data_IF_019683654474
#
_entry.id   IF_019683654474
#
_cell.length_a   1.000
_cell.length_b   1.000
_cell.length_c   1.000
_cell.angle_alpha   90.00
_cell.angle_beta   90.00
_cell.angle_gamma   90.00
#
_symmetry.space_group_name_H-M   'P 1'
#
loop_
_entity.id
_entity.type
_entity.pdbx_description
1 polymer ?
#
# COMPACT_ATOMS: atom_id res chain seq x y z
N UNK A 1 -1.95 121.13 -20.97
CA UNK A 1 -1.29 120.07 -22.55
C UNK A 1 -1.34 119.10 -22.52
N UNK A 2 -2.46 117.78 -23.01
CA UNK A 2 -2.41 117.12 -23.60
C UNK A 2 -0.86 116.48 -24.32
N UNK A 3 -0.79 115.04 -24.36
CA UNK A 3 -1.50 114.09 -24.97
C UNK A 3 -0.90 112.56 -24.62
N UNK A 4 -1.70 111.70 -24.16
CA UNK A 4 -2.38 110.43 -25.10
C UNK A 4 -1.83 109.36 -25.59
N UNK A 5 -1.23 108.27 -24.97
CA UNK A 5 -1.10 106.49 -25.97
C UNK A 5 0.02 106.08 -26.07
N UNK A 6 0.67 104.77 -26.17
CA UNK A 6 -0.14 103.78 -25.70
C UNK A 6 0.85 102.45 -26.48
N UNK A 7 0.85 101.42 -26.18
CA UNK A 7 0.91 100.02 -26.88
C UNK A 7 2.22 99.12 -26.49
N UNK A 8 1.10 97.68 -25.89
CA UNK A 8 2.27 96.03 -25.85
C UNK A 8 3.41 95.77 -26.82
N UNK A 9 3.43 94.73 -26.10
CA UNK A 9 3.84 93.19 -26.95
C UNK A 9 4.93 92.64 -25.57
N UNK A 10 5.00 91.09 -25.88
CA UNK A 10 4.53 90.09 -25.68
C UNK A 10 5.66 88.70 -25.56
N UNK A 11 5.16 87.77 -24.82
CA UNK A 11 6.47 86.57 -25.30
C UNK A 11 6.89 86.94 -23.78
N UNK A 12 7.17 85.47 -22.89
CA UNK A 12 6.80 84.05 -23.07
C UNK A 12 8.06 82.86 -23.20
N UNK A 13 8.50 82.11 -22.07
CA UNK A 13 9.18 80.66 -22.48
C UNK A 13 9.52 80.15 -20.36
N UNK A 14 8.92 79.36 -20.36
CA UNK A 14 8.90 78.39 -19.27
C UNK A 14 9.65 77.01 -19.99
N UNK A 15 10.99 76.42 -19.27
CA UNK A 15 11.30 75.46 -19.40
C UNK A 15 11.50 74.56 -17.93
N UNK A 16 10.35 73.42 -18.42
CA UNK A 16 10.65 72.66 -17.48
C UNK A 16 12.10 71.41 -17.19
N UNK A 17 12.37 70.85 -16.00
CA UNK A 17 13.37 69.94 -16.47
C UNK A 17 12.50 68.52 -16.23
N UNK A 18 12.26 67.89 -17.09
CA UNK A 18 11.85 66.51 -17.38
C UNK A 18 12.75 65.41 -16.15
N UNK A 19 13.12 65.09 -15.71
CA UNK A 19 13.14 63.64 -14.39
C UNK A 19 12.86 62.73 -15.67
N UNK A 20 13.36 61.84 -16.25
CA UNK A 20 13.19 60.42 -17.21
C UNK A 20 14.09 59.62 -15.88
N UNK A 21 12.45 59.30 -14.84
CA UNK A 21 13.64 58.33 -14.21
C UNK A 21 12.28 56.74 -14.48
N UNK A 22 14.03 55.58 -14.63
CA UNK A 22 13.27 54.31 -15.39
C UNK A 22 12.22 53.54 -14.94
N UNK A 23 11.07 53.66 -15.25
CA UNK A 23 9.77 52.48 -15.12
C UNK A 23 10.51 50.71 -15.64
N UNK A 24 10.90 50.32 -14.62
CA UNK A 24 10.95 48.63 -15.12
C UNK A 24 9.55 48.16 -15.18
N UNK A 25 9.01 48.18 -16.43
CA UNK A 25 8.29 46.79 -16.72
C UNK A 25 9.03 45.55 -16.17
N UNK A 26 7.71 44.77 -15.59
CA UNK A 26 7.87 43.84 -15.59
C UNK A 26 7.34 43.21 -14.29
N UNK A 27 6.38 42.36 -13.69
CA UNK A 27 5.51 41.80 -14.04
C UNK A 27 4.23 41.28 -12.51
N UNK A 28 3.35 41.60 -12.67
CA UNK A 28 2.27 41.66 -11.82
C UNK A 28 2.01 40.19 -11.41
N UNK A 29 2.44 39.70 -9.82
CA UNK A 29 1.53 38.69 -9.66
C UNK A 29 1.35 39.05 -8.09
N UNK A 30 -0.11 39.97 -7.58
CA UNK A 30 -0.29 39.58 -6.17
C UNK A 30 -2.09 39.38 -6.29
N UNK A 31 -1.57 38.16 -5.16
CA UNK A 31 -2.82 37.35 -4.28
C UNK A 31 -2.60 37.18 -2.89
N UNK A 32 -3.39 37.82 -2.71
CA UNK A 32 -3.40 38.09 -1.42
C UNK A 32 -5.40 37.79 -1.29
N UNK A 33 -5.76 36.89 0.27
CA UNK A 33 -6.90 36.67 0.35
C UNK A 33 -6.93 36.30 1.42
N UNK A 34 -7.54 37.22 2.53
CA UNK A 34 -7.82 36.86 4.22
C UNK A 34 -8.26 38.11 4.41
N UNK A 35 -8.56 37.80 5.38
CA UNK A 35 -9.57 39.31 6.50
C UNK A 35 -8.54 40.77 6.47
N UNK A 36 -7.10 40.73 6.34
CA UNK A 36 -6.53 41.74 6.35
C UNK A 36 -6.17 41.57 4.71
N UNK A 37 -6.40 42.57 3.33
CA UNK A 37 -6.01 41.79 2.09
C UNK A 37 -5.32 43.01 1.23
N UNK A 38 -4.50 44.02 2.16
CA UNK A 38 -3.65 45.10 1.52
C UNK A 38 -2.00 44.82 1.94
N UNK A 39 -1.62 43.82 2.20
CA UNK A 39 -0.17 43.91 2.32
C UNK A 39 0.60 41.86 2.32
N UNK A 40 1.86 41.55 1.34
CA UNK A 40 1.92 40.21 1.15
C UNK A 40 3.31 40.62 1.80
N UNK A 41 3.77 39.56 2.11
CA UNK A 41 5.36 39.97 2.68
C UNK A 41 6.46 39.53 1.62
N UNK A 42 7.15 40.40 2.27
CA UNK A 42 8.53 41.06 1.08
C UNK A 42 9.36 40.00 0.42
N UNK A 43 9.13 37.81 0.69
CA UNK A 43 9.56 37.05 0.82
C UNK A 43 8.66 36.34 -0.34
N UNK A 44 7.23 36.84 -0.56
CA UNK A 44 5.99 35.41 -0.58
C UNK A 44 5.69 35.99 -2.34
N UNK A 45 5.64 35.28 -2.90
CA UNK A 45 5.10 35.47 -3.75
C UNK A 45 3.42 35.57 -4.15
N UNK A 46 2.63 34.38 -3.26
CA UNK A 46 1.24 34.25 -3.16
C UNK A 46 0.91 34.20 -1.25
N UNK A 47 0.33 35.06 -0.71
CA UNK A 47 -0.34 34.50 0.69
C UNK A 47 -2.09 34.47 0.77
N UNK A 48 -2.35 33.68 1.10
CA UNK A 48 -3.73 33.27 1.38
C UNK A 48 -3.54 32.88 3.01
N UNK A 49 -4.73 33.75 3.83
CA UNK A 49 -4.79 34.04 4.73
C UNK A 49 -6.10 33.68 5.30
N UNK A 50 -6.23 32.72 5.92
CA UNK A 50 -7.52 32.23 6.89
C UNK A 50 -7.88 33.08 7.61
N UNK A 51 -9.22 33.51 8.27
CA UNK A 51 -9.85 34.09 9.36
C UNK A 51 -9.33 33.73 10.58
N UNK A 52 -8.26 32.97 10.66
CA UNK A 52 -7.64 32.72 12.13
C UNK A 52 -6.19 32.82 11.74
N UNK A 53 -5.71 33.95 10.82
CA UNK A 53 -4.51 34.32 10.34
C UNK A 53 -3.50 33.39 10.19
N UNK A 54 -3.77 32.18 9.65
CA UNK A 54 -3.19 30.82 9.09
C UNK A 54 -3.01 31.00 7.82
N UNK A 55 -1.56 31.46 6.80
CA UNK A 55 -1.67 31.11 5.57
C UNK A 55 -0.64 30.00 4.89
N UNK A 56 -1.11 30.22 3.95
CA UNK A 56 -0.35 28.77 2.50
C UNK A 56 0.33 30.28 1.51
N UNK A 57 1.79 30.20 1.87
CA UNK A 57 2.60 30.85 1.60
C UNK A 57 3.20 30.16 0.13
N UNK A 58 3.52 30.89 -1.02
CA UNK A 58 4.89 30.75 -2.01
C UNK A 58 6.07 31.41 -1.71
N UNK A 59 7.15 30.95 -1.63
CA UNK A 59 8.15 31.62 -1.55
C UNK A 59 9.15 32.02 -2.64
N UNK A 60 9.33 33.54 -2.55
CA UNK A 60 9.76 33.91 -3.77
C UNK A 60 11.26 32.96 -4.25
N UNK A 61 12.29 32.87 -3.31
CA UNK A 61 13.36 32.28 -3.42
C UNK A 61 13.88 31.44 -4.33
N UNK A 62 13.07 29.90 -3.81
CA UNK A 62 12.54 29.12 -4.27
C UNK A 62 11.36 28.14 -5.17
N UNK A 63 10.27 28.69 -5.22
CA UNK A 63 9.46 28.78 -5.32
C UNK A 63 8.22 27.52 -4.61
N UNK A 64 8.64 27.37 -3.23
CA UNK A 64 8.11 26.33 -2.23
C UNK A 64 6.86 27.36 -1.49
N UNK A 65 5.58 25.88 -1.34
CA UNK A 65 4.79 26.35 -0.63
C UNK A 65 5.32 26.06 0.73
N UNK A 66 4.90 26.77 1.33
CA UNK A 66 4.56 26.57 3.08
C UNK A 66 2.98 26.85 3.43
N UNK A 67 2.55 25.67 4.26
CA UNK A 67 1.49 25.99 4.85
C UNK A 67 1.80 25.94 6.53
N UNK A 68 1.43 27.43 6.84
CA UNK A 68 1.72 27.57 8.19
C UNK A 68 0.82 26.42 9.26
N UNK A 69 1.35 26.11 10.55
CA UNK A 69 0.62 25.37 11.02
C UNK A 69 0.27 24.47 11.12
N UNK A 70 1.28 23.18 10.39
CA UNK A 70 0.93 22.14 10.23
C UNK A 70 1.39 21.73 12.09
N UNK A 71 0.61 20.88 12.55
CA UNK A 71 0.56 20.61 13.53
C UNK A 71 2.00 20.72 14.09
N UNK A 72 2.39 21.02 15.28
CA UNK A 72 3.81 21.37 16.59
C UNK A 72 3.76 19.78 17.04
N UNK A 73 4.61 19.46 16.71
CA UNK A 73 5.42 18.31 16.59
C UNK A 73 5.19 17.12 15.79
N UNK A 74 5.00 17.90 14.49
CA UNK A 74 4.86 17.19 13.31
C UNK A 74 6.20 16.33 12.79
N UNK A 75 6.97 15.27 12.63
CA UNK A 75 7.58 14.58 12.01
C UNK A 75 8.23 15.86 11.00
N UNK A 76 9.35 15.41 10.82
CA UNK A 76 9.95 16.19 9.53
C UNK A 76 9.58 15.67 8.08
N UNK A 77 9.26 14.08 8.28
CA UNK A 77 8.84 13.90 6.99
C UNK A 77 7.82 13.10 6.57
N UNK A 78 6.57 14.18 6.02
CA UNK A 78 5.12 13.99 6.26
C UNK A 78 5.24 13.90 4.87
N UNK A 79 4.49 12.44 4.24
CA UNK A 79 3.60 12.82 2.82
C UNK A 79 2.29 13.77 2.79
N UNK A 80 2.50 14.48 1.75
CA UNK A 80 1.50 15.03 1.25
C UNK A 80 0.17 13.93 0.34
N UNK A 81 -0.97 13.75 0.64
CA UNK A 81 -1.37 12.62 -0.28
C UNK A 81 -3.10 13.51 -0.74
N UNK A 82 -3.45 12.95 -1.55
CA UNK A 82 -4.28 14.09 -1.92
C UNK A 82 -5.27 12.84 -2.82
N UNK A 83 -6.89 12.96 -2.38
CA UNK A 83 -8.60 12.09 -1.98
C UNK A 83 -8.66 12.28 -3.70
N UNK A 84 -10.10 11.09 -3.90
CA UNK A 84 -10.29 10.99 -5.12
C UNK A 84 -11.49 12.67 -5.28
N UNK A 85 -11.47 13.13 -4.29
CA UNK A 85 -12.21 14.57 -4.47
C UNK A 85 -11.71 15.85 -4.16
N UNK A 86 -10.58 15.61 -4.34
CA UNK A 86 -9.09 16.90 -4.54
C UNK A 86 -8.55 17.39 -3.10
N UNK A 87 -9.29 16.71 -2.05
CA UNK A 87 -8.70 16.92 -0.52
C UNK A 87 -7.44 16.39 -0.27
N UNK A 88 -6.21 17.54 0.11
CA UNK A 88 -5.14 17.54 0.24
C UNK A 88 -5.01 17.44 2.16
N UNK A 89 -4.44 16.22 2.51
CA UNK A 89 -4.06 15.26 3.99
C UNK A 89 -2.51 15.68 3.87
N UNK A 90 -1.76 15.75 4.84
CA UNK A 90 -0.74 15.07 5.66
C UNK A 90 -0.78 14.16 6.27
N UNK A 91 0.10 12.87 5.33
CA UNK A 91 -0.10 11.72 6.50
C UNK A 91 1.36 11.75 7.05
N UNK A 92 1.30 11.28 8.25
CA UNK A 92 2.37 10.92 9.36
C UNK A 92 3.11 9.95 8.40
N UNK A 93 4.83 9.81 8.78
CA UNK A 93 5.27 8.22 8.08
C UNK A 93 4.70 7.29 8.71
N UNK A 94 4.29 7.52 10.27
CA UNK A 94 3.45 6.42 11.21
C UNK A 94 2.15 5.73 10.34
N UNK A 95 1.43 6.78 9.39
CA UNK A 95 -0.01 6.39 9.11
C UNK A 95 0.68 5.61 8.08
N UNK A 96 1.65 5.61 6.99
CA UNK A 96 2.47 5.29 5.94
C UNK A 96 2.90 4.14 6.05
N UNK A 97 3.59 3.80 7.30
CA UNK A 97 4.68 2.99 7.70
C UNK A 97 3.32 2.10 9.04
N UNK A 98 2.25 2.52 9.37
CA UNK A 98 1.53 1.80 10.11
C UNK A 98 1.03 0.27 9.05
N UNK A 99 1.71 -0.76 9.42
CA UNK A 99 1.82 -1.94 8.30
C UNK A 99 0.87 -2.20 8.31
N UNK A 100 0.17 -2.31 6.88
CA UNK A 100 -1.01 -2.82 6.54
C UNK A 100 -1.67 -3.66 7.23
N UNK A 101 -2.31 -4.09 8.38
CA UNK A 101 -2.46 -5.40 9.09
C UNK A 101 -2.74 -6.45 8.63
N UNK A 102 -2.83 -6.93 7.25
CA UNK A 102 -1.57 -7.89 6.68
C UNK A 102 -0.77 -8.55 7.47
N UNK A 103 -0.62 -8.79 8.76
CA UNK A 103 -0.42 -10.08 9.20
C UNK A 103 -1.21 -11.41 8.57
N UNK A 104 -0.82 -12.56 8.29
CA UNK A 104 -1.50 -13.55 7.31
C UNK A 104 -2.53 -13.96 8.58
N UNK A 105 -3.69 -13.43 7.37
CA UNK A 105 -5.15 -14.06 7.99
C UNK A 105 -5.07 -15.47 8.71
N UNK A 106 -4.42 -16.42 8.03
CA UNK A 106 -4.25 -17.60 8.64
C UNK A 106 -2.86 -18.08 8.67
N UNK A 107 -2.12 -18.51 9.61
CA UNK A 107 -1.21 -19.20 9.86
C UNK A 107 -1.79 -20.98 10.24
N UNK A 108 -1.38 -21.69 9.71
CA UNK A 108 -1.33 -23.49 10.07
C UNK A 108 -0.43 -23.85 10.35
N UNK A 109 -0.07 -24.66 11.18
CA UNK A 109 1.29 -26.03 10.86
C UNK A 109 0.80 -27.02 11.55
N UNK A 110 1.26 -27.76 11.13
CA UNK A 110 1.40 -29.28 11.84
C UNK A 110 1.54 -30.96 10.63
N UNK A 111 1.33 -32.05 11.30
CA UNK A 111 1.54 -33.23 10.43
C UNK A 111 0.34 -33.90 9.94
N UNK A 112 0.40 -34.54 9.19
CA UNK A 112 -0.80 -35.25 8.58
C UNK A 112 -0.01 -36.60 8.70
N UNK A 113 -1.11 -38.00 8.83
CA UNK A 113 -0.31 -39.27 9.36
C UNK A 113 -0.66 -39.89 8.03
N UNK A 114 -1.86 -39.51 7.19
CA UNK A 114 -2.47 -40.41 6.41
C UNK A 114 -2.91 -40.54 5.10
N UNK A 115 -2.18 -40.13 4.41
CA UNK A 115 -1.73 -40.24 3.16
C UNK A 115 -1.46 -41.93 2.54
N UNK A 116 -2.19 -42.53 1.96
CA UNK A 116 -2.69 -44.22 1.55
C UNK A 116 -2.16 -43.82 -0.32
N UNK A 117 -1.46 -44.49 -1.02
CA UNK A 117 -1.14 -44.48 -2.23
C UNK A 117 -2.16 -44.77 -2.68
N UNK A 118 -2.72 -43.35 -4.00
CA UNK A 118 -3.40 -43.41 -4.88
C UNK A 118 -4.78 -42.84 -4.22
N UNK A 119 -5.07 -42.35 -2.70
CA UNK A 119 -5.82 -41.08 -1.92
C UNK A 119 -5.55 -39.97 -2.30
N UNK A 120 -7.02 -39.43 -2.20
CA UNK A 120 -6.70 -37.73 -1.95
C UNK A 120 -6.98 -37.88 -0.66
N UNK A 121 -6.35 -36.90 0.14
CA UNK A 121 -6.88 -36.67 1.63
C UNK A 121 -7.11 -35.22 1.89
N UNK A 122 -7.99 -34.52 2.43
CA UNK A 122 -8.21 -32.99 3.27
C UNK A 122 -6.80 -33.42 4.51
N UNK A 123 -5.98 -32.03 3.97
CA UNK A 123 -5.19 -32.19 5.22
C UNK A 123 -5.91 -31.16 6.46
N UNK A 124 -6.07 -32.23 7.74
CA UNK A 124 -7.03 -32.05 8.38
C UNK A 124 -6.04 -32.03 9.94
N UNK A 125 -6.58 -31.13 11.19
CA UNK A 125 -6.28 -31.12 12.67
C UNK A 125 -4.77 -30.47 12.47
N UNK A 126 -4.35 -29.81 11.98
CA UNK A 126 -3.30 -28.33 11.43
C UNK A 126 -3.38 -27.65 12.83
N UNK A 127 -2.48 -27.57 13.28
CA UNK A 127 -2.26 -26.14 14.86
C UNK A 127 -2.74 -24.82 14.16
N UNK A 128 -3.73 -24.01 14.89
CA UNK A 128 -3.69 -22.20 14.18
C UNK A 128 -2.52 -22.12 15.08
N UNK A 129 -1.93 -21.21 14.47
CA UNK A 129 -0.96 -20.48 14.81
C UNK A 129 -1.44 -18.85 14.96
N UNK A 130 -2.45 -18.94 14.00
CA UNK A 130 -2.93 -17.23 13.82
C UNK A 130 -4.27 -17.64 13.22
N UNK A 131 -5.40 -16.25 13.60
CA UNK A 131 -6.25 -16.50 12.72
C UNK A 131 -7.48 -15.19 12.86
N UNK A 132 -7.44 -14.65 12.22
CA UNK A 132 -7.90 -12.88 11.50
C UNK A 132 -9.00 -13.32 10.40
N UNK A 133 -10.11 -13.42 10.98
CA UNK A 133 -11.12 -12.36 10.28
C UNK A 133 -11.40 -13.88 8.70
N UNK A 134 -11.06 -14.96 9.43
CA UNK A 134 -11.26 -16.53 8.64
C UNK A 134 -11.39 -17.17 9.55
N UNK A 135 -12.52 -18.61 8.94
CA UNK A 135 -12.71 -19.79 10.11
C UNK A 135 -12.19 -21.18 9.94
N UNK A 136 -11.09 -21.44 10.80
CA UNK A 136 -10.43 -22.80 10.43
C UNK A 136 -11.35 -24.05 11.19
N UNK A 137 -12.01 -24.71 10.48
CA UNK A 137 -12.15 -26.30 11.32
C UNK A 137 -11.83 -27.36 11.01
N UNK A 138 -10.43 -27.54 12.09
CA UNK A 138 -9.56 -28.49 12.33
C UNK A 138 -9.50 -29.77 11.85
N UNK A 139 -10.55 -30.44 12.60
CA UNK A 139 -11.50 -31.63 12.45
C UNK A 139 -11.86 -32.02 10.57
N UNK A 140 -12.14 -30.89 9.96
CA UNK A 140 -12.64 -30.79 8.07
C UNK A 140 -11.28 -30.45 7.44
N UNK A 141 -10.38 -29.90 8.39
CA UNK A 141 -9.25 -28.85 7.36
C UNK A 141 -10.09 -27.80 6.44
N UNK A 142 -11.17 -27.58 7.06
CA UNK A 142 -11.61 -26.47 6.44
C UNK A 142 -11.32 -25.06 6.71
N UNK A 143 -11.22 -24.10 5.77
CA UNK A 143 -10.85 -22.55 5.91
C UNK A 143 -12.23 -21.47 4.82
N UNK A 144 -12.79 -21.38 6.16
CA UNK A 144 -14.16 -20.33 5.41
C UNK A 144 -14.09 -18.97 5.47
N UNK A 145 -13.62 -18.61 4.08
CA UNK A 145 -13.45 -16.71 3.89
C UNK A 145 -14.54 -16.23 4.90
N UNK A 146 -14.54 -15.44 5.45
CA UNK A 146 -15.23 -14.24 6.12
C UNK A 146 -15.61 -13.37 4.81
N UNK A 147 -14.54 -12.73 4.82
CA UNK A 147 -14.88 -11.45 3.62
C UNK A 147 -14.09 -11.61 1.76
N UNK A 148 -15.12 -11.03 1.27
CA UNK A 148 -14.66 -11.38 -0.20
C UNK A 148 -13.39 -10.45 -0.46
N UNK A 149 -12.38 -11.03 -1.38
CA UNK A 149 -11.10 -10.11 -1.84
C UNK A 149 -10.57 -10.85 -2.73
N UNK A 150 -8.92 -10.55 -2.66
CA UNK A 150 -8.19 -10.76 -3.63
C UNK A 150 -6.90 -11.81 -2.14
N UNK A 151 -6.83 -12.88 -2.21
CA UNK A 151 -5.78 -13.65 -1.26
C UNK A 151 -4.44 -14.21 -1.87
N UNK A 152 -3.89 -14.10 -1.51
CA UNK A 152 -2.29 -14.39 -1.39
C UNK A 152 -2.42 -15.84 -0.48
N UNK A 153 -1.98 -17.09 -0.78
CA UNK A 153 -1.82 -18.33 -0.29
C UNK A 153 -0.40 -18.58 0.02
N UNK A 154 -0.05 -19.54 0.92
CA UNK A 154 1.73 -20.46 0.50
C UNK A 154 1.18 -21.48 1.69
N UNK A 155 1.69 -22.45 0.67
CA UNK A 155 1.12 -24.33 1.09
C UNK A 155 2.99 -24.52 0.88
N UNK A 156 3.18 -25.02 2.14
CA UNK A 156 4.63 -25.62 2.25
C UNK A 156 3.99 -27.17 2.49
N UNK A 157 4.57 -28.35 2.22
CA UNK A 157 4.51 -29.55 2.16
C UNK A 157 6.16 -30.27 2.75
N UNK A 158 6.23 -30.37 3.63
CA UNK A 158 7.62 -31.48 4.02
C UNK A 158 7.08 -32.63 3.46
N UNK A 159 7.41 -33.50 2.94
CA UNK A 159 7.31 -35.80 2.88
C UNK A 159 7.92 -35.65 3.84
N UNK A 160 7.86 -37.13 4.31
CA UNK A 160 8.59 -38.27 5.36
C UNK A 160 9.82 -38.56 4.53
N UNK A 161 10.61 -38.65 5.05
CA UNK A 161 12.44 -39.13 5.22
C UNK A 161 11.98 -40.39 5.86
N UNK A 162 12.47 -41.32 5.27
CA UNK A 162 12.98 -43.13 5.75
C UNK A 162 14.02 -43.28 5.32
N UNK A 163 15.42 -42.89 6.24
CA UNK A 163 16.68 -43.58 5.83
C UNK A 163 16.69 -44.75 5.84
N UNK A 164 17.19 -45.31 4.31
CA UNK A 164 17.59 -46.66 4.34
C UNK A 164 16.71 -47.55 3.31
N UNK A 165 15.52 -46.19 2.85
CA UNK A 165 14.36 -47.05 1.93
C UNK A 165 14.99 -47.68 0.64
N UNK A 166 14.65 -48.91 0.50
CA UNK A 166 15.42 -48.89 -0.98
C UNK A 166 14.93 -48.48 -2.07
N UNK A 167 15.48 -47.35 -2.64
CA UNK A 167 15.34 -47.06 -3.85
C UNK A 167 14.16 -46.53 -4.68
N UNK A 168 13.10 -46.18 -4.03
CA UNK A 168 11.68 -45.86 -4.18
C UNK A 168 12.18 -44.32 -4.43
N UNK A 169 11.60 -43.77 -5.96
CA UNK A 169 10.84 -42.19 -5.94
C UNK A 169 9.50 -41.92 -4.92
N UNK A 170 9.97 -40.93 -3.77
CA UNK A 170 8.41 -40.17 -3.20
C UNK A 170 8.19 -39.46 -4.09
N UNK A 171 6.72 -39.66 -4.65
CA UNK A 171 6.41 -38.54 -5.32
C UNK A 171 5.03 -38.24 -4.50
N UNK A 172 4.31 -37.10 -4.27
CA UNK A 172 3.57 -36.06 -3.60
C UNK A 172 3.23 -35.51 -4.40
N UNK A 173 1.65 -35.31 -4.34
CA UNK A 173 1.15 -33.47 -4.78
C UNK A 173 0.20 -33.20 -3.70
N UNK A 174 0.20 -31.82 -3.46
CA UNK A 174 -0.95 -30.94 -2.67
C UNK A 174 -1.58 -30.21 -3.87
N UNK A 175 -2.59 -29.86 -3.54
CA UNK A 175 -3.75 -29.18 -4.22
C UNK A 175 -3.99 -28.31 -2.90
N UNK A 176 -4.73 -26.66 -3.60
CA UNK A 176 -5.03 -25.81 -3.16
C UNK A 176 -6.69 -26.18 -3.45
N UNK A 177 -7.90 -26.05 -2.72
CA UNK A 177 -9.04 -26.17 -3.07
C UNK A 177 -10.21 -25.07 -3.08
N UNK A 178 -10.24 -24.63 -3.73
CA UNK A 178 -12.16 -24.11 -3.24
C UNK A 178 -13.25 -24.16 -3.91
N UNK A 179 -14.12 -24.78 -2.81
CA UNK A 179 -15.41 -25.02 -3.27
C UNK A 179 -15.26 -26.53 -3.96
N UNK A 180 -14.64 -27.48 -3.20
CA UNK A 180 -14.09 -28.70 -4.00
C UNK A 180 -13.88 -28.41 -5.21
N UNK A 181 -13.63 -27.27 -6.49
CA UNK A 181 -12.70 -26.93 -7.59
C UNK A 181 -11.28 -26.80 -6.84
N UNK A 182 -10.02 -27.69 -7.88
CA UNK A 182 -8.74 -27.30 -7.89
C UNK A 182 -8.67 -25.77 -8.40
N UNK A 183 -7.71 -25.03 -7.34
CA UNK A 183 -7.11 -24.11 -7.97
C UNK A 183 -5.64 -23.97 -8.59
N UNK A 184 -4.87 -25.06 -7.69
CA UNK A 184 -3.53 -25.33 -7.88
C UNK A 184 -2.66 -26.44 -7.38
N UNK A 185 -1.82 -26.91 -8.07
CA UNK A 185 -1.72 -28.18 -7.57
C UNK A 185 -0.02 -27.93 -7.78
N UNK A 186 0.73 -28.69 -6.89
CA UNK A 186 2.29 -28.82 -7.02
C UNK A 186 2.75 -30.36 -6.30
N UNK A 187 4.21 -30.57 -7.20
CA UNK A 187 4.10 -31.93 -6.64
C UNK A 187 5.93 -31.90 -6.11
N UNK A 188 6.18 -32.75 -5.21
CA UNK A 188 7.43 -32.85 -4.76
C UNK A 188 7.88 -34.43 -4.91
N UNK A 189 9.32 -34.58 -5.98
CA UNK A 189 9.53 -35.98 -5.80
C UNK A 189 11.09 -36.15 -4.94
N UNK A 190 11.36 -37.16 -4.25
CA UNK A 190 12.52 -37.24 -3.64
C UNK A 190 13.10 -38.77 -4.23
N UNK A 191 14.25 -39.20 -4.56
CA UNK A 191 14.97 -40.07 -5.04
C UNK A 191 15.71 -40.44 -3.36
N UNK A 192 15.12 -41.95 -3.02
CA UNK A 192 15.96 -42.06 -1.68
C UNK A 192 15.66 -42.19 -0.71
N UNK A 193 14.40 -41.89 -0.30
CA UNK A 193 13.55 -41.98 0.75
C UNK A 193 14.33 -40.51 1.68
N UNK A 194 14.87 -39.34 1.39
CA UNK A 194 15.26 -38.59 1.59
C UNK A 194 13.73 -37.53 1.84
N UNK A 195 13.55 -36.82 3.29
CA UNK A 195 12.27 -35.97 3.07
C UNK A 195 12.96 -35.03 2.18
N UNK A 196 11.57 -34.25 1.15
CA UNK A 196 11.69 -33.62 0.23
C UNK A 196 10.46 -32.47 0.48
N UNK A 197 10.90 -31.18 -0.01
CA UNK A 197 9.58 -29.85 0.59
C UNK A 197 9.15 -29.91 -0.81
N UNK A 198 7.77 -29.82 -0.84
CA UNK A 198 7.47 -28.51 -2.17
C UNK A 198 6.46 -27.69 -1.53
N UNK A 199 6.40 -26.40 -2.16
CA UNK A 199 5.99 -25.42 -1.97
C UNK A 199 4.70 -24.51 -2.65
N UNK A 200 3.64 -24.47 -2.84
CA UNK A 200 2.75 -24.39 -3.76
C UNK A 200 2.04 -22.59 -3.57
N UNK A 201 1.73 -21.59 -4.18
CA UNK A 201 1.91 -20.08 -3.82
C UNK A 201 0.81 -19.62 -5.14
N UNK A 202 0.02 -19.08 -4.77
CA UNK A 202 -0.51 -18.20 -5.77
C UNK A 202 -1.69 -17.08 -5.20
N UNK A 203 -2.04 -16.45 -6.10
CA UNK A 203 -3.15 -15.33 -5.49
C UNK A 203 -4.38 -15.78 -5.98
N UNK A 204 -5.88 -15.57 -5.41
CA UNK A 204 -6.92 -16.10 -6.04
C UNK A 204 -8.07 -14.92 -5.28
N UNK A 205 -8.72 -14.62 -6.21
CA UNK A 205 -10.27 -14.02 -5.59
C UNK A 205 -11.00 -14.61 -5.36
N UNK A 206 -11.68 -14.33 -3.69
CA UNK A 206 -12.24 -15.21 -3.15
C UNK A 206 -13.49 -14.73 -2.74
N UNK A 207 -14.83 -15.30 -2.77
CA UNK A 207 -15.94 -14.81 -2.17
C UNK A 207 -16.21 -15.18 -0.93
N UNK A 208 -16.73 -13.97 0.04
CA UNK A 208 -17.69 -14.71 1.62
C UNK A 208 -17.81 -15.86 0.99
N UNK A 209 -17.98 -16.80 2.40
CA UNK A 209 -18.50 -18.17 2.33
C UNK A 209 -17.51 -19.48 1.48
N UNK A 210 -16.79 -18.90 0.70
CA UNK A 210 -15.88 -19.72 -0.11
C UNK A 210 -15.39 -20.69 1.05
N UNK A 211 -15.20 -22.10 1.15
CA UNK A 211 -14.00 -22.93 1.83
C UNK A 211 -13.30 -23.17 1.16
N UNK A 212 -12.27 -22.88 1.67
CA UNK A 212 -10.79 -23.48 0.76
C UNK A 212 -10.02 -24.67 1.64
N UNK A 213 -9.74 -25.98 1.12
CA UNK A 213 -8.62 -26.53 1.46
C UNK A 213 -7.71 -27.05 1.02
N UNK A 214 -6.77 -27.85 1.83
CA UNK A 214 -5.67 -28.45 0.96
C UNK A 214 -5.62 -30.17 0.82
N UNK A 215 -5.22 -30.32 -0.41
CA UNK A 215 -5.37 -32.02 -0.38
C UNK A 215 -4.21 -32.47 -0.83
N UNK A 216 -3.83 -33.77 -0.15
CA UNK A 216 -2.48 -34.32 -0.61
C UNK A 216 -2.90 -35.50 -1.25
N UNK A 217 -2.39 -35.73 -2.37
CA UNK A 217 -2.42 -37.63 -3.18
C UNK A 217 -0.86 -38.23 -3.12
N UNK A 218 -0.47 -38.95 -3.21
CA UNK A 218 0.96 -39.54 -3.20
C UNK A 218 0.75 -40.99 -3.90
N UNK A 219 1.79 -40.88 -4.80
CA UNK A 219 2.23 -42.69 -5.39
C UNK A 219 3.02 -43.16 -5.01
N UNK A 220 3.50 -42.88 -3.54
CA UNK A 220 4.24 -43.32 -2.62
C UNK A 220 3.84 -44.65 -2.14
N UNK A 221 4.30 -45.80 -2.44
CA UNK A 221 4.05 -47.32 -2.28
C UNK A 221 5.18 -47.01 -0.80
N UNK A 222 4.34 -46.74 0.25
CA UNK A 222 5.26 -46.87 1.30
C UNK A 222 5.76 -48.01 1.93
N UNK A 223 6.63 -49.03 2.28
CA UNK A 223 6.82 -50.08 2.70
C UNK A 223 6.79 -50.24 4.33
N UNK A 224 5.01 -50.39 4.83
CA UNK A 224 5.20 -50.71 5.83
C UNK A 224 3.98 -49.67 6.92
N UNK A 225 3.53 -48.90 6.14
CA UNK A 225 2.62 -48.08 7.08
C UNK A 225 2.37 -46.63 6.05
N UNK A 226 1.91 -45.96 6.83
CA UNK A 226 1.30 -44.21 6.25
C UNK A 226 2.69 -43.41 6.99
N UNK A 227 2.60 -42.44 5.44
CA UNK A 227 4.20 -41.52 5.93
C UNK A 227 3.41 -40.32 6.78
N UNK A 228 4.63 -39.54 7.36
CA UNK A 228 4.02 -38.30 8.07
C UNK A 228 4.46 -36.84 7.40
N UNK A 229 3.35 -35.94 7.00
CA UNK A 229 3.83 -35.08 6.06
C UNK A 229 3.37 -33.98 6.94
N UNK A 230 4.39 -33.09 7.26
CA UNK A 230 4.37 -31.72 7.86
C UNK A 230 3.55 -30.62 6.85
N UNK A 231 2.80 -30.05 7.69
CA UNK A 231 2.66 -28.75 6.66
C UNK A 231 2.75 -27.35 6.97
N UNK A 232 3.03 -25.92 6.18
CA UNK A 232 3.13 -24.82 6.98
C UNK A 232 1.76 -23.89 5.83
N UNK A 233 1.08 -23.84 6.54
CA UNK A 233 0.12 -22.69 5.39
C UNK A 233 0.03 -20.99 5.87
N UNK A 234 -0.08 -20.85 4.83
CA UNK A 234 -0.40 -19.33 5.16
C UNK A 234 -1.54 -18.56 4.27
N UNK A 235 -2.16 -18.01 4.76
CA UNK A 235 -2.91 -16.90 3.60
C UNK A 235 -3.01 -15.75 4.03
N UNK A 236 -3.14 -14.67 3.13
CA UNK A 236 -2.98 -13.28 3.00
C UNK A 236 -4.56 -12.63 2.34
N UNK A 237 -4.73 -11.87 2.69
CA UNK A 237 -5.83 -10.88 2.04
C UNK A 237 -5.17 -9.36 1.45
N UNK A 238 -4.84 -9.53 0.07
CA UNK A 238 -4.12 -8.79 -1.00
C UNK A 238 -5.27 -7.38 -0.54
N UNK A 239 -6.60 -7.46 -0.96
CA UNK A 239 -7.26 -6.74 -1.14
C UNK A 239 -8.77 -7.16 -0.78
N UNK A 240 -9.66 -5.63 -0.58
CA UNK A 240 -11.04 -6.05 -0.97
C UNK A 240 -11.40 -6.26 -2.44
#
# INVERSE_FOLDING_TARGET
MTTKRTIKGLIGGAVATIFLAAAPDHAFAQVKIGSNPTVIGSNSNLEVEATNAKKVIVHKSDGTVVIENTPQGAATDKLMSVDAAGNVRALTLDEVNTPVATRPYLRLKGAVITAVTGSNVFVTNLAAELQNNVNYTAGTGAITIQEAGVYYYAVTALGPGQAGAPGTVFDYCHAITANNATLDQTCGRSNRGEGTSSTNTGIYKLNAGDVVRINLTTSSAWVGGTGQYNFSVALYKLSN
#
